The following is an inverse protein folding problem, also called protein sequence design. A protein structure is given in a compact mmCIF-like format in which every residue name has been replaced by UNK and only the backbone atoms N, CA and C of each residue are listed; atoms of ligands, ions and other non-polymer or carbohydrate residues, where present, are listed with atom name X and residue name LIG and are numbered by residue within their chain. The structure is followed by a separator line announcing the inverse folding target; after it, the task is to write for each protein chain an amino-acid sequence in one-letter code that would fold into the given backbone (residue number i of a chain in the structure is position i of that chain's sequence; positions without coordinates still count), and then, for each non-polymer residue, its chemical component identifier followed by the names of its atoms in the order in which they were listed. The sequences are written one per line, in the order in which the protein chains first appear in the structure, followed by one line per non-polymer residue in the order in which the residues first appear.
data_IF_303144449437
#
_entry.id   IF_303144449437
#
_cell.length_a   1.000
_cell.length_b   1.000
_cell.length_c   1.000
_cell.angle_alpha   90.00
_cell.angle_beta   90.00
_cell.angle_gamma   90.00
#
_symmetry.space_group_name_H-M   'P 1'
#
loop_
_entity.id
_entity.type
_entity.pdbx_description
1 polymer ?
#
# COMPACT_ATOMS: atom_id res chain seq x y z
N UNK A 1 -23.75 -2.54 -11.74
CA UNK A 1 -23.48 -3.17 -10.40
C UNK A 1 -22.55 -2.47 -10.10
N UNK A 2 -22.38 -1.17 -9.51
CA UNK A 2 -21.35 -0.62 -9.13
C UNK A 2 -20.43 -1.08 -7.69
N UNK A 3 -19.41 -1.47 -7.98
CA UNK A 3 -18.69 -2.18 -6.59
C UNK A 3 -18.02 -0.81 -5.80
N UNK A 4 -18.61 -0.68 -4.36
CA UNK A 4 -18.54 0.29 -3.75
C UNK A 4 -16.72 0.68 -3.26
N UNK A 5 -16.04 1.09 -3.64
CA UNK A 5 -14.69 1.10 -3.37
C UNK A 5 -14.67 1.23 -1.21
N UNK A 6 -13.89 0.16 -0.79
CA UNK A 6 -13.97 0.29 0.81
C UNK A 6 -12.86 1.26 0.64
N UNK A 7 -13.01 2.11 1.99
CA UNK A 7 -12.97 3.09 2.23
C UNK A 7 -10.92 3.10 3.04
N UNK A 8 -10.45 3.96 2.57
CA UNK A 8 -9.14 3.45 2.93
C UNK A 8 -8.84 4.16 4.45
N UNK A 9 -8.43 3.21 4.97
CA UNK A 9 -7.78 3.43 6.62
C UNK A 9 -6.65 3.57 7.29
N UNK A 10 -5.76 3.93 6.26
CA UNK A 10 -4.49 3.75 6.65
C UNK A 10 -3.52 2.30 6.47
N UNK A 11 -4.64 1.67 6.53
CA UNK A 11 -3.95 0.17 6.63
C UNK A 11 -3.98 -1.22 5.90
N UNK A 12 -2.61 -1.09 4.55
CA UNK A 12 -3.14 -1.75 2.84
C UNK A 12 -3.40 -2.92 3.67
N UNK A 13 -3.25 -4.10 4.87
CA UNK A 13 -4.53 -5.27 5.16
C UNK A 13 -5.80 -5.45 5.61
N UNK A 14 -6.12 -3.88 6.28
CA UNK A 14 -7.57 -4.19 6.32
C UNK A 14 -8.38 -3.64 4.86
N UNK A 15 -7.73 -2.78 4.03
CA UNK A 15 -8.32 -2.37 2.98
C UNK A 15 -8.53 -3.64 1.89
N UNK A 16 -7.69 -4.48 1.88
CA UNK A 16 -7.61 -5.74 1.14
C UNK A 16 -8.54 -6.73 1.68
N UNK A 17 -8.15 -7.02 2.80
CA UNK A 17 -9.45 -7.38 3.58
C UNK A 17 -10.83 -7.12 2.93
N UNK A 18 -11.32 -5.85 2.91
CA UNK A 18 -12.62 -5.27 3.09
C UNK A 18 -12.56 -5.54 1.46
N UNK A 19 -11.89 -5.63 0.01
CA UNK A 19 -11.91 -5.54 -0.97
C UNK A 19 -12.33 -6.48 -1.21
N UNK A 20 -11.89 -7.68 -0.84
CA UNK A 20 -12.07 -9.17 -1.19
C UNK A 20 -13.39 -9.62 -0.31
N UNK A 21 -13.65 -8.87 0.68
CA UNK A 21 -15.48 -8.86 0.86
C UNK A 21 -16.00 -9.11 0.13
N UNK A 22 -15.72 -7.25 -1.04
CA UNK A 22 -16.54 -7.11 -1.48
C UNK A 22 -16.74 -8.00 -2.79
N UNK A 23 -15.77 -8.37 -3.15
CA UNK A 23 -15.60 -9.03 -4.40
C UNK A 23 -16.30 -10.27 -4.33
N UNK A 24 -16.10 -11.18 -3.20
CA UNK A 24 -17.30 -12.08 -2.65
C UNK A 24 -18.96 -11.72 -2.82
N UNK A 25 -18.83 -10.92 -2.43
CA UNK A 25 -20.32 -10.24 -2.28
C UNK A 25 -20.88 -10.05 -3.59
N UNK A 26 -20.32 -9.89 -4.54
CA UNK A 26 -20.42 -9.48 -5.91
C UNK A 26 -20.00 -10.90 -7.13
N UNK A 27 -19.58 -11.96 -6.48
CA UNK A 27 -19.40 -13.17 -6.88
C UNK A 27 -18.25 -13.19 -8.40
N UNK A 28 -17.42 -11.98 -7.91
CA UNK A 28 -16.63 -11.67 -8.99
C UNK A 28 -15.01 -12.20 -8.79
N UNK A 29 -14.91 -13.02 -9.17
CA UNK A 29 -14.45 -14.73 -8.97
C UNK A 29 -13.16 -14.63 -10.06
N UNK A 30 -12.80 -13.66 -10.91
CA UNK A 30 -11.19 -13.49 -11.92
C UNK A 30 -10.47 -12.63 -11.98
N UNK A 31 -9.11 -13.27 -12.17
CA UNK A 31 -8.35 -12.35 -11.53
C UNK A 31 -8.04 -11.20 -12.71
N UNK A 32 -8.47 -11.28 -13.68
CA UNK A 32 -8.74 -9.67 -14.37
C UNK A 32 -9.99 -9.19 -13.80
N UNK A 33 -10.97 -9.41 -13.60
CA UNK A 33 -12.18 -8.82 -12.88
C UNK A 33 -11.97 -7.98 -11.64
N UNK A 34 -10.63 -9.06 -10.92
CA UNK A 34 -10.34 -8.22 -8.97
C UNK A 34 -9.28 -7.27 -9.34
N UNK A 35 -8.50 -7.34 -10.74
CA UNK A 35 -7.88 -6.40 -10.74
C UNK A 35 -7.88 -4.99 -11.33
N UNK A 36 -8.39 -5.19 -12.25
CA UNK A 36 -9.34 -3.72 -12.51
C UNK A 36 -10.35 -3.10 -12.05
N UNK A 37 -10.78 -3.86 -10.97
CA UNK A 37 -11.79 -3.33 -9.76
C UNK A 37 -10.88 -2.47 -8.83
N UNK A 38 -9.53 -2.92 -8.33
CA UNK A 38 -8.60 -2.94 -7.65
C UNK A 38 -8.32 -1.89 -7.94
N UNK A 39 -7.69 -1.71 -9.14
CA UNK A 39 -6.95 -0.47 -9.88
C UNK A 39 -7.93 1.07 -10.01
N UNK A 40 -9.38 0.35 -9.95
CA UNK A 40 -10.42 1.69 -10.00
C UNK A 40 -10.92 2.37 -9.22
N UNK A 41 -10.44 1.25 -7.65
CA UNK A 41 -10.58 1.95 -6.50
C UNK A 41 -9.39 1.95 -5.96
N UNK A 42 -7.84 2.28 -5.97
CA UNK A 42 -6.68 1.74 -5.70
C UNK A 42 -6.31 3.62 -4.89
N UNK A 43 -6.60 3.46 -3.74
CA UNK A 43 -6.12 4.86 -2.71
C UNK A 43 -4.76 5.27 -3.48
N UNK A 44 -4.85 6.75 -3.39
CA UNK A 44 -3.73 7.63 -4.07
C UNK A 44 -2.32 6.75 -3.51
N UNK A 45 -2.05 6.87 -2.19
CA UNK A 45 -1.29 6.33 -1.36
C UNK A 45 -0.76 4.64 -1.56
N UNK A 46 -1.32 3.80 -1.86
CA UNK A 46 -1.19 3.07 -2.85
C UNK A 46 -0.89 2.81 -3.83
N UNK A 47 -1.15 3.82 -4.69
CA UNK A 47 -0.57 4.18 -6.55
C UNK A 47 0.67 4.47 -6.64
N UNK A 48 1.28 5.09 -5.78
CA UNK A 48 2.20 6.05 -5.53
C UNK A 48 3.49 4.56 -5.22
N UNK A 49 2.90 3.79 -4.47
CA UNK A 49 3.65 2.54 -4.01
C UNK A 49 4.36 1.73 -5.10
N UNK A 50 2.99 1.70 -6.13
CA UNK A 50 3.44 0.62 -7.24
C UNK A 50 3.03 1.53 -8.31
N UNK A 51 3.37 2.99 -8.47
CA UNK A 51 3.87 3.65 -9.99
C UNK A 51 4.65 3.25 -11.40
N UNK A 52 5.88 2.67 -10.40
CA UNK A 52 6.50 1.69 -11.57
C UNK A 52 6.05 0.60 -12.44
N UNK A 53 4.94 0.43 -11.57
CA UNK A 53 4.09 -1.22 -12.25
C UNK A 53 2.78 -0.72 -12.84
N UNK A 54 2.12 0.35 -12.64
CA UNK A 54 1.30 1.24 -13.42
C UNK A 54 1.92 1.55 -14.60
N UNK A 55 2.67 2.40 -14.47
CA UNK A 55 3.31 3.23 -15.87
C UNK A 55 3.93 2.55 -16.60
N UNK A 56 4.58 1.29 -16.40
CA UNK A 56 5.72 0.69 -17.30
C UNK A 56 5.38 -1.07 -17.25
N UNK A 57 4.35 -1.66 -17.31
CA UNK A 57 3.90 -2.99 -16.56
C UNK A 57 5.17 -4.18 -17.69
N UNK A 58 6.20 -4.61 -17.07
CA UNK A 58 6.90 -5.20 -17.91
C UNK A 58 6.24 -6.65 -17.70
N UNK A 59 5.64 -7.35 -16.95
CA UNK A 59 4.74 -8.46 -17.19
C UNK A 59 3.18 -7.94 -17.33
N UNK A 60 2.08 -9.22 -17.45
CA UNK A 60 0.67 -8.93 -17.26
C UNK A 60 0.21 -9.20 -15.65
N UNK A 61 0.56 -8.08 -14.93
CA UNK A 61 0.51 -8.60 -13.79
C UNK A 61 -1.24 -9.04 -12.90
N UNK A 62 -1.02 -10.17 -12.67
CA UNK A 62 -2.58 -10.83 -12.09
C UNK A 62 -2.90 -9.34 -10.70
N UNK A 63 -3.68 -9.52 -9.84
CA UNK A 63 -4.40 -9.18 -8.52
C UNK A 63 -3.68 -9.87 -7.35
N UNK A 64 -3.14 -11.25 -7.52
CA UNK A 64 -2.32 -11.77 -6.28
C UNK A 64 -1.34 -10.94 -6.50
N UNK A 65 -0.45 -11.02 -7.33
CA UNK A 65 0.95 -10.91 -8.13
C UNK A 65 0.99 -8.99 -7.38
N UNK A 66 -0.12 -8.43 -7.94
CA UNK A 66 -0.16 -6.98 -7.20
C UNK A 66 -0.38 -6.78 -5.54
N UNK A 67 -1.00 -7.55 -5.32
CA UNK A 67 -1.63 -7.65 -4.06
C UNK A 67 -0.18 -8.14 -2.96
N UNK A 68 0.29 -8.76 -3.28
CA UNK A 68 2.04 -9.34 -3.06
C UNK A 68 3.13 -8.43 -2.75
N UNK A 69 2.76 -7.72 -3.62
CA UNK A 69 3.89 -6.31 -4.27
C UNK A 69 3.97 -5.34 -3.25
N UNK A 70 2.22 -4.93 -3.44
CA UNK A 70 1.64 -3.56 -2.33
C UNK A 70 2.12 -4.06 -0.74
N UNK A 71 1.53 -5.19 -0.29
CA UNK A 71 1.91 -5.92 1.04
C UNK A 71 3.65 -5.52 1.52
N UNK A 72 4.31 -6.34 0.38
CA UNK A 72 5.88 -5.92 0.73
C UNK A 72 5.86 -4.40 0.79
N UNK A 73 5.68 -3.97 -0.31
CA UNK A 73 6.07 -2.48 -0.47
C UNK A 73 5.61 -1.27 0.86
N UNK A 74 4.27 -1.54 1.29
CA UNK A 74 4.04 -0.83 2.20
C UNK A 74 4.63 -1.46 3.73
N UNK A 75 4.65 -2.42 4.07
CA UNK A 75 5.41 -3.03 5.62
C UNK A 75 6.97 -2.33 5.07
N UNK A 76 7.96 -2.40 3.70
CA UNK A 76 8.66 -1.62 4.06
C UNK A 76 8.96 -0.60 4.24
N UNK A 77 7.55 0.14 3.51
CA UNK A 77 7.80 2.05 3.90
C UNK A 77 7.52 2.20 5.42
N UNK A 78 6.31 1.30 5.83
CA UNK A 78 6.25 1.23 7.51
C UNK A 78 7.14 1.43 8.45
N UNK A 79 8.32 0.17 8.15
CA UNK A 79 9.83 0.01 8.65
C UNK A 79 10.28 1.26 8.90
N UNK A 80 10.82 1.82 7.14
CA UNK A 80 11.46 3.02 7.30
C UNK A 80 10.88 3.78 7.94
N UNK A 81 9.26 4.61 7.88
CA UNK A 81 9.08 5.21 8.54
C UNK A 81 9.57 5.50 9.83
N UNK A 82 9.34 4.60 10.64
CA UNK A 82 9.39 4.05 12.06
C UNK A 82 10.88 3.71 12.10
N UNK A 83 12.02 3.74 11.51
CA UNK A 83 13.15 3.75 11.72
C UNK A 83 13.74 5.92 11.59
N UNK A 84 13.23 5.90 10.61
CA UNK A 84 13.48 7.24 10.66
C UNK A 84 13.12 8.21 11.98
N UNK A 85 11.46 7.66 12.46
CA UNK A 85 11.72 8.77 13.65
C UNK A 85 12.47 8.63 14.43
N UNK A 86 13.04 6.93 14.97
CA UNK A 86 13.53 6.35 16.07
C UNK A 86 15.27 7.34 16.26
N UNK A 87 15.60 7.40 14.99
CA UNK A 87 17.10 8.06 14.09
C UNK A 87 16.99 9.90 14.52
N UNK A 88 15.42 9.92 14.16
CA UNK A 88 15.47 11.86 14.53
C UNK A 88 15.51 12.05 16.03
N UNK A 89 14.69 11.14 16.88
CA UNK A 89 14.73 11.64 18.13
C UNK A 89 15.72 11.61 18.78
N UNK A 90 16.87 10.65 18.46
CA UNK A 90 18.07 10.58 18.72
C UNK A 90 18.75 11.92 18.87
N UNK A 91 18.96 12.78 17.81
CA UNK A 91 19.63 13.99 17.82
C UNK A 91 18.98 15.08 18.33
N UNK A 92 18.09 14.61 19.60
CA UNK A 92 17.53 15.97 20.65
C UNK A 92 18.62 16.38 21.54
N UNK A 93 20.00 15.56 21.85
CA UNK A 93 20.45 15.24 23.14
C UNK A 93 22.12 15.40 23.09
N UNK A 94 21.92 15.86 21.85
CA UNK A 94 23.72 16.39 22.18
C UNK A 94 24.37 17.72 22.30
N UNK A 95 24.26 17.31 23.93
CA UNK A 95 25.13 18.54 24.48
C UNK A 95 26.04 19.54 23.87
N UNK A 96 25.48 20.83 24.19
CA UNK A 96 26.81 21.35 23.68
C UNK A 96 27.83 21.21 24.58
N UNK A 97 28.91 20.39 24.70
CA UNK A 97 30.33 20.47 25.52
C UNK A 97 31.21 21.34 24.11
N UNK A 98 31.27 22.50 24.45
CA UNK A 98 32.27 23.64 23.87
C UNK A 98 31.66 24.58 23.68
N UNK A 99 31.92 24.96 24.82
CA UNK A 99 32.30 26.64 24.71
C UNK A 99 33.14 26.84 25.64
N UNK A 100 34.92 27.16 25.02
CA UNK A 100 35.77 27.18 26.06
C UNK A 100 36.05 28.42 27.12
#
# INVERSE_FOLDING_TARGET
MTVLPPAWTGDTLIWFAQLEASFAANRIATEAQKYNIMLSNLPPLLSNEIRDLLVDPTEPFSYSSVKEELLKRTANSKRKEFAKLFNSEQLGDRKPTQLL
#
